data_IF_251489782396
#
_entry.id   IF_251489782396
#
_cell.length_a   1.000
_cell.length_b   1.000
_cell.length_c   1.000
_cell.angle_alpha   90.00
_cell.angle_beta   90.00
_cell.angle_gamma   90.00
#
_symmetry.space_group_name_H-M   'P 1'
#
loop_
_entity.id
_entity.type
_entity.pdbx_description
1 polymer ?
#
# COMPACT_ATOMS: atom_id res chain seq x y z
N UNK A 1 -5.35 20.60 13.91
CA UNK A 1 -4.21 19.14 14.27
C UNK A 1 -2.91 19.90 12.88
N UNK A 2 -2.30 19.32 13.27
CA UNK A 2 -0.77 19.14 12.55
C UNK A 2 -0.72 18.14 11.76
N UNK A 3 -0.40 18.03 10.57
CA UNK A 3 -0.45 17.28 9.65
C UNK A 3 1.02 16.97 9.04
N UNK A 4 1.89 16.10 8.99
CA UNK A 4 3.00 15.60 7.96
C UNK A 4 2.60 14.83 6.69
N UNK A 5 3.23 14.24 6.05
CA UNK A 5 3.09 13.48 4.71
C UNK A 5 2.13 13.83 4.03
N UNK A 6 1.69 12.76 2.93
CA UNK A 6 0.29 12.57 2.41
C UNK A 6 -0.34 10.67 2.07
N UNK A 7 -0.81 10.74 2.65
CA UNK A 7 -1.00 9.06 2.68
C UNK A 7 -1.63 9.11 0.95
N UNK A 8 -0.80 8.00 0.70
CA UNK A 8 -0.86 7.32 -0.50
C UNK A 8 0.19 7.72 -1.77
N UNK A 9 0.78 8.64 -1.04
CA UNK A 9 1.85 8.99 -2.23
C UNK A 9 2.81 8.40 -2.69
N UNK A 10 3.53 7.41 -1.72
CA UNK A 10 4.33 6.03 -2.05
C UNK A 10 3.52 5.36 -2.63
N UNK A 11 2.64 4.59 -2.43
CA UNK A 11 1.62 3.82 -3.28
C UNK A 11 1.36 4.74 -4.57
N UNK A 12 1.16 5.69 -4.52
CA UNK A 12 0.31 6.30 -5.90
C UNK A 12 1.86 6.29 -7.03
N UNK A 13 2.86 6.89 -6.21
CA UNK A 13 4.15 7.25 -7.01
C UNK A 13 4.81 5.36 -8.02
N UNK A 14 4.23 4.70 -7.04
CA UNK A 14 4.29 3.13 -7.35
C UNK A 14 3.38 2.41 -8.35
N UNK A 15 2.27 2.78 -8.11
CA UNK A 15 1.26 2.88 -9.11
C UNK A 15 1.30 3.59 -10.58
N UNK A 16 2.17 4.74 -10.64
CA UNK A 16 2.51 5.46 -11.84
C UNK A 16 3.51 4.87 -12.39
N UNK A 17 4.46 4.37 -11.67
CA UNK A 17 5.81 3.68 -12.43
C UNK A 17 5.00 1.99 -12.93
N UNK A 18 4.34 1.58 -13.00
CA UNK A 18 3.79 0.56 -12.55
C UNK A 18 2.80 0.32 -14.19
N UNK A 19 1.85 1.51 -13.98
CA UNK A 19 1.08 2.21 -15.25
C UNK A 19 2.17 2.79 -16.49
N UNK A 20 3.40 3.23 -16.38
CA UNK A 20 3.99 3.57 -17.34
C UNK A 20 4.65 2.27 -18.08
N UNK A 21 5.46 1.84 -17.13
CA UNK A 21 5.97 0.48 -17.51
C UNK A 21 5.02 -0.50 -18.07
N UNK A 22 3.59 -0.64 -17.14
CA UNK A 22 3.04 -1.71 -18.55
C UNK A 22 2.43 -1.10 -19.79
N UNK A 23 1.64 0.31 -19.72
CA UNK A 23 2.05 0.74 -20.77
C UNK A 23 2.99 0.85 -21.96
N UNK A 24 4.37 0.91 -21.69
CA UNK A 24 5.56 0.67 -22.29
C UNK A 24 5.45 -1.15 -23.17
N UNK A 25 5.11 -1.90 -22.31
CA UNK A 25 5.46 -3.31 -22.67
C UNK A 25 3.94 -3.56 -23.38
N UNK A 26 2.53 -2.65 -23.34
CA UNK A 26 1.91 -2.60 -24.66
C UNK A 26 2.17 -2.38 -25.38
N UNK A 27 2.73 -1.07 -25.75
CA UNK A 27 3.05 -0.66 -26.68
C UNK A 27 4.52 -1.76 -27.75
N UNK A 28 5.24 -2.33 -26.81
CA UNK A 28 5.95 -3.02 -27.22
C UNK A 28 5.59 -4.66 -28.02
N UNK A 29 4.42 -4.72 -26.99
CA UNK A 29 3.88 -5.98 -27.34
C UNK A 29 2.97 -6.03 -28.84
N UNK A 30 2.24 -4.52 -29.29
CA UNK A 30 1.81 -3.99 -30.34
C UNK A 30 2.80 -4.19 -31.40
N UNK A 31 3.69 -3.35 -31.86
CA UNK A 31 4.93 -3.12 -32.27
C UNK A 31 5.40 -4.64 -32.74
N UNK A 32 6.06 -5.29 -31.94
CA UNK A 32 5.85 -7.11 -31.98
C UNK A 32 5.18 -7.51 -32.91
N UNK A 33 3.74 -7.15 -32.63
CA UNK A 33 2.49 -8.42 -33.06
C UNK A 33 2.80 -7.78 -34.67
N UNK A 34 2.89 -6.43 -35.44
CA UNK A 34 2.85 -5.87 -36.34
C UNK A 34 3.92 -6.29 -37.19
N UNK A 35 5.12 -6.07 -36.38
CA UNK A 35 6.69 -7.00 -36.98
C UNK A 35 6.20 -8.18 -37.31
N UNK A 36 5.70 -9.39 -36.49
CA UNK A 36 5.45 -10.44 -37.20
C UNK A 36 4.30 -11.17 -37.58
N UNK A 37 3.01 -10.26 -38.29
CA UNK A 37 2.36 -9.84 -39.26
C UNK A 37 3.23 -9.82 -40.76
N UNK A 38 4.08 -8.44 -40.41
CA UNK A 38 4.16 -8.41 -41.84
C UNK A 38 5.46 -9.19 -42.38
N UNK A 39 6.36 -9.89 -41.08
CA UNK A 39 7.49 -10.81 -41.64
C UNK A 39 6.76 -11.96 -42.14
N UNK A 40 6.00 -12.32 -41.98
CA UNK A 40 5.19 -13.49 -42.40
C UNK A 40 4.29 -13.14 -43.06
N UNK A 41 3.53 -12.01 -44.03
CA UNK A 41 3.34 -11.65 -45.05
C UNK A 41 4.54 -11.66 -45.96
N UNK A 42 5.25 -10.98 -45.56
CA UNK A 42 6.52 -11.55 -46.31
C UNK A 42 7.15 -12.27 -46.75
N UNK A 43 6.84 -13.29 -45.79
CA UNK A 43 7.41 -15.17 -46.23
C UNK A 43 6.66 -15.78 -47.18
N UNK A 44 5.38 -14.91 -47.27
CA UNK A 44 4.44 -15.77 -48.72
C UNK A 44 4.68 -15.05 -49.65
N UNK A 45 5.23 -14.04 -49.66
CA UNK A 45 5.18 -12.90 -50.87
C UNK A 45 6.36 -13.12 -51.70
N UNK A 46 7.57 -13.53 -50.77
CA UNK A 46 8.82 -13.97 -51.61
C UNK A 46 9.09 -15.04 -51.83
N UNK A 47 9.90 -15.27 -53.59
CA UNK A 47 10.12 -15.75 -54.11
C UNK A 47 11.52 -16.68 -54.33
N UNK A 48 12.37 -16.07 -52.82
CA UNK A 48 13.80 -16.80 -52.73
C UNK A 48 13.33 -17.57 -51.30
N UNK A 49 13.91 -18.79 -51.62
CA UNK A 49 13.54 -20.03 -50.60
C UNK A 49 14.39 -18.97 -48.91
N UNK A 50 15.83 -18.69 -49.15
CA UNK A 50 16.53 -18.15 -47.99
C UNK A 50 16.08 -17.24 -47.55
N UNK A 51 15.43 -16.32 -48.21
CA UNK A 51 14.56 -14.90 -47.36
C UNK A 51 12.68 -15.49 -47.10
N UNK A 52 12.78 -15.97 -47.97
CA UNK A 52 11.50 -16.75 -46.63
C UNK A 52 11.73 -17.53 -45.99
N UNK A 53 12.32 -18.28 -45.61
CA UNK A 53 13.08 -18.82 -44.13
C UNK A 53 13.58 -17.77 -42.92
N UNK A 54 14.16 -16.89 -43.74
CA UNK A 54 14.71 -15.34 -42.46
C UNK A 54 13.87 -14.84 -42.21
N UNK A 55 12.74 -14.68 -43.21
CA UNK A 55 10.78 -13.82 -42.71
C UNK A 55 10.63 -14.55 -41.41
N UNK A 56 10.23 -16.33 -42.03
CA UNK A 56 9.60 -16.76 -40.86
C UNK A 56 10.21 -16.80 -39.52
N UNK A 57 11.76 -17.27 -39.15
CA UNK A 57 12.20 -17.36 -38.51
C UNK A 57 11.67 -15.49 -37.45
N UNK A 58 12.11 -14.53 -38.30
CA UNK A 58 11.58 -13.20 -37.89
C UNK A 58 11.06 -12.74 -37.55
N UNK A 59 9.36 -13.45 -37.73
CA UNK A 59 7.78 -13.61 -37.53
C UNK A 59 7.76 -14.74 -36.70
N UNK A 60 8.18 -15.31 -36.40
CA UNK A 60 7.89 -16.42 -34.70
C UNK A 60 8.80 -15.73 -33.69
N UNK A 61 9.93 -15.13 -33.85
CA UNK A 61 10.92 -14.54 -32.93
C UNK A 61 9.95 -13.26 -32.64
N UNK A 62 9.51 -12.65 -33.47
CA UNK A 62 8.41 -11.06 -32.83
C UNK A 62 7.42 -11.60 -32.26
N UNK A 63 6.80 -12.57 -32.59
CA UNK A 63 5.29 -13.19 -32.05
C UNK A 63 6.10 -13.86 -30.43
N UNK A 64 6.47 -14.62 -30.39
CA UNK A 64 7.27 -14.95 -28.97
C UNK A 64 7.68 -13.50 -28.24
N UNK A 65 8.19 -12.53 -28.85
CA UNK A 65 8.58 -11.03 -28.51
C UNK A 65 6.98 -10.54 -28.06
N UNK A 66 6.21 -10.25 -28.34
CA UNK A 66 4.92 -10.23 -28.16
C UNK A 66 4.33 -10.86 -27.41
N UNK A 67 3.72 -11.74 -27.13
CA UNK A 67 3.84 -12.90 -26.12
C UNK A 67 4.44 -12.81 -25.15
N UNK A 68 5.78 -12.86 -24.60
CA UNK A 68 6.67 -11.67 -23.40
C UNK A 68 6.06 -10.40 -22.70
N UNK A 69 5.95 -9.49 -23.74
CA UNK A 69 5.34 -8.05 -23.61
C UNK A 69 4.30 -8.35 -22.93
N UNK A 70 3.25 -8.90 -23.89
CA UNK A 70 1.88 -9.14 -23.20
C UNK A 70 1.82 -9.37 -21.80
N UNK A 71 2.48 -10.78 -21.06
CA UNK A 71 2.61 -11.32 -20.17
C UNK A 71 2.79 -9.74 -19.26
N UNK A 72 3.93 -9.18 -19.53
CA UNK A 72 4.64 -8.40 -18.55
C UNK A 72 3.94 -6.80 -18.33
N UNK A 73 3.09 -6.31 -19.96
CA UNK A 73 1.84 -5.46 -19.86
C UNK A 73 1.03 -5.77 -18.28
N UNK A 74 0.50 -7.05 -18.92
CA UNK A 74 -0.69 -7.41 -17.83
C UNK A 74 -0.59 -7.88 -16.29
N UNK A 75 0.52 -8.16 -15.96
CA UNK A 75 1.48 -7.68 -14.58
C UNK A 75 1.59 -6.54 -14.11
N UNK A 76 1.81 -5.88 -14.82
CA UNK A 76 2.46 -4.09 -14.40
C UNK A 76 0.94 -3.66 -13.98
N UNK A 77 0.20 -3.94 -15.38
CA UNK A 77 -1.12 -3.21 -14.89
C UNK A 77 -1.69 -3.48 -13.88
N UNK A 78 -2.17 -4.92 -13.59
CA UNK A 78 -2.82 -5.65 -12.33
C UNK A 78 -1.90 -5.05 -11.16
N UNK A 79 -0.69 -4.85 -10.84
CA UNK A 79 -0.11 -4.33 -10.30
C UNK A 79 -0.30 -2.75 -9.80
N UNK A 80 -0.36 -2.15 -10.74
CA UNK A 80 -1.04 -0.68 -10.51
C UNK A 80 -2.04 -0.48 -10.32
N UNK A 81 -3.14 -1.28 -10.48
CA UNK A 81 -4.71 -1.78 -10.44
C UNK A 81 -4.68 -2.15 -8.41
N UNK A 82 -3.75 -2.60 -7.83
CA UNK A 82 -4.03 -3.21 -6.73
C UNK A 82 -3.43 -1.67 -5.52
N UNK A 83 -2.30 -1.19 -6.34
CA UNK A 83 -1.95 0.15 -5.84
C UNK A 83 -2.59 1.05 -5.51
N UNK A 84 -3.25 1.42 -6.61
CA UNK A 84 -4.50 2.25 -6.94
C UNK A 84 -5.21 1.94 -5.60
N UNK A 85 -6.02 1.09 -5.45
CA UNK A 85 -7.13 0.61 -4.23
C UNK A 85 -6.25 0.71 -3.11
N UNK A 86 -5.05 0.64 -3.01
CA UNK A 86 -4.43 0.65 -1.82
C UNK A 86 -4.49 2.07 -1.32
N UNK A 87 -3.66 3.48 -2.31
CA UNK A 87 -3.91 4.29 -1.95
C UNK A 87 -5.27 4.61 -1.87
N UNK A 88 -6.12 4.40 -2.06
CA UNK A 88 -7.23 4.69 -1.99
C UNK A 88 -7.78 4.85 -0.22
N UNK A 89 -7.55 3.49 -0.01
CA UNK A 89 -7.75 2.98 1.29
C UNK A 89 -6.97 4.01 2.48
N UNK A 90 -5.79 4.48 2.34
CA UNK A 90 -4.85 5.43 3.06
C UNK A 90 -5.41 6.53 3.20
N UNK A 91 -6.33 6.90 1.54
CA UNK A 91 -6.69 8.27 1.96
C UNK A 91 -8.15 8.29 2.25
N UNK A 92 -8.74 7.42 2.64
CA UNK A 92 -9.77 7.14 3.48
C UNK A 92 -9.97 7.09 4.52
N UNK A 93 -8.81 6.49 5.48
CA UNK A 93 -7.99 6.45 6.52
C UNK A 93 -7.84 8.25 6.97
N UNK A 94 -6.89 8.53 6.32
CA UNK A 94 -6.76 10.17 6.32
C UNK A 94 -7.73 11.29 6.69
N UNK A 95 -8.78 10.82 5.89
CA UNK A 95 -10.00 11.50 6.08
C UNK A 95 -10.99 11.29 6.94
N UNK A 96 -11.26 9.88 7.92
CA UNK A 96 -11.04 9.74 8.73
C UNK A 96 -10.45 10.16 10.00
N UNK A 97 -9.16 10.16 9.65
CA UNK A 97 -8.14 10.88 11.00
C UNK A 97 -8.20 12.53 11.16
N UNK A 98 -8.60 13.21 9.99
CA UNK A 98 -9.43 14.14 9.95
C UNK A 98 -10.41 14.93 10.85
N UNK A 99 -11.34 13.79 10.55
CA UNK A 99 -12.59 14.13 11.95
C UNK A 99 -12.48 13.53 12.86
N UNK A 100 -11.46 12.91 13.63
CA UNK A 100 -10.67 12.68 14.84
C UNK A 100 -10.51 13.76 16.02
N UNK A 101 -10.86 13.70 16.86
CA UNK A 101 -9.79 15.18 17.80
C UNK A 101 -8.24 14.31 17.99
N UNK A 102 -7.96 14.60 16.74
CA UNK A 102 -6.15 14.41 16.98
C UNK A 102 -5.57 16.03 16.69
N UNK A 103 -4.31 15.81 17.53
CA UNK A 103 -3.73 16.92 17.46
C UNK A 103 -2.43 16.89 16.36
N UNK A 104 -1.61 15.36 16.24
CA UNK A 104 -0.98 15.24 15.06
C UNK A 104 -0.88 14.51 14.31
N UNK A 105 -0.64 14.25 13.23
CA UNK A 105 -0.81 13.02 12.50
C UNK A 105 0.43 13.03 11.28
N UNK A 106 1.09 11.96 10.84
CA UNK A 106 1.81 11.65 10.38
C UNK A 106 1.55 10.40 9.08
N UNK A 107 1.50 10.67 7.68
CA UNK A 107 1.66 9.68 6.90
C UNK A 107 2.91 9.08 6.10
N UNK A 108 3.02 8.09 5.71
CA UNK A 108 4.15 6.91 5.02
C UNK A 108 5.39 7.11 6.24
N UNK A 109 5.37 7.90 7.67
CA UNK A 109 6.14 7.37 8.73
C UNK A 109 7.63 6.37 8.43
N UNK A 110 8.67 6.90 8.04
CA UNK A 110 9.73 5.92 8.17
C UNK A 110 10.23 5.75 9.72
N UNK A 111 9.98 4.87 10.32
CA UNK A 111 10.64 4.93 11.63
C UNK A 111 11.75 3.99 11.44
N UNK A 112 12.67 3.92 10.81
CA UNK A 112 13.87 3.24 10.87
C UNK A 112 14.87 2.41 9.80
N UNK A 113 15.79 2.64 9.72
CA UNK A 113 16.61 2.05 8.27
C UNK A 113 16.25 0.76 7.72
N UNK A 114 15.65 -0.06 8.67
CA UNK A 114 15.19 -1.76 8.65
C UNK A 114 14.05 -2.42 8.46
N UNK A 115 13.40 -1.12 7.93
CA UNK A 115 12.02 -1.43 8.64
C UNK A 115 11.01 -0.48 7.80
N UNK A 116 9.61 -1.15 7.11
CA UNK A 116 8.85 -0.50 6.33
C UNK A 116 8.31 0.51 6.91
N UNK A 117 7.86 1.87 6.70
CA UNK A 117 6.92 2.98 6.67
C UNK A 117 5.85 2.64 7.84
N UNK A 118 5.36 3.42 8.51
CA UNK A 118 4.07 3.65 9.05
C UNK A 118 3.03 3.88 8.06
N UNK A 119 2.04 3.76 7.84
CA UNK A 119 1.49 3.87 7.02
C UNK A 119 0.20 5.02 7.76
N UNK A 120 0.16 5.39 9.21
CA UNK A 120 -0.34 6.35 9.59
C UNK A 120 0.03 6.55 11.29
N UNK A 121 0.40 7.75 11.54
CA UNK A 121 0.32 7.52 13.10
C UNK A 121 -0.19 8.57 13.65
N UNK A 122 -0.77 8.64 14.68
CA UNK A 122 -1.74 9.79 14.73
C UNK A 122 -1.61 10.14 16.49
N UNK A 123 -1.44 11.45 16.70
CA UNK A 123 -1.30 11.56 18.40
C UNK A 123 -2.67 12.44 18.97
N UNK A 124 -3.09 11.88 19.77
CA UNK A 124 -4.78 12.05 20.25
C UNK A 124 -4.92 13.47 20.96
N UNK A 125 -6.04 13.98 21.34
CA UNK A 125 -6.39 15.25 21.75
C UNK A 125 -6.02 14.67 23.43
N UNK A 126 -6.25 13.43 24.01
CA UNK A 126 -6.02 12.81 25.09
C UNK A 126 -4.75 12.73 24.95
N UNK A 127 -3.86 13.30 24.20
CA UNK A 127 -2.06 12.76 24.56
C UNK A 127 -1.73 11.61 24.23
N UNK A 128 -3.02 10.91 23.72
CA UNK A 128 -2.06 9.59 23.78
C UNK A 128 -1.27 9.26 21.97
N UNK A 129 -0.68 8.10 22.01
CA UNK A 129 -0.34 7.99 20.58
C UNK A 129 -0.72 6.17 19.75
N UNK A 130 -0.69 6.45 18.86
CA UNK A 130 -1.30 5.14 17.91
C UNK A 130 -0.94 4.73 16.68
N UNK A 131 -0.46 3.90 15.87
CA UNK A 131 0.28 3.36 15.03
C UNK A 131 -0.83 2.47 13.87
N UNK A 132 -1.31 2.98 12.94
CA UNK A 132 -2.45 2.49 12.44
C UNK A 132 -1.90 2.14 10.83
N UNK A 133 -2.04 0.47 11.02
CA UNK A 133 -1.87 0.09 9.88
C UNK A 133 -2.80 0.06 8.57
N UNK A 134 -2.86 0.34 7.57
CA UNK A 134 -4.04 0.33 6.51
C UNK A 134 -4.17 -1.04 5.47
N UNK A 135 -5.47 -1.57 5.75
CA UNK A 135 -5.34 -2.68 5.39
C UNK A 135 -6.98 -2.29 4.01
N UNK A 136 -6.36 -2.55 2.32
CA UNK A 136 -8.08 -3.14 2.07
C UNK A 136 -8.69 -4.21 2.20
N UNK A 137 -9.83 -3.40 2.48
CA UNK A 137 -11.23 -4.79 2.14
C UNK A 137 -12.48 -4.00 2.62
N UNK A 138 -13.45 -4.77 2.24
CA UNK A 138 -14.94 -4.48 2.47
C UNK A 138 -15.71 -5.86 2.83
N UNK A 139 -16.30 -5.72 4.21
CA UNK A 139 -16.89 -6.70 4.75
C UNK A 139 -16.78 -6.76 5.98
N UNK A 140 -17.05 -7.99 6.32
CA UNK A 140 -16.85 -8.73 7.93
C UNK A 140 -15.37 -8.81 8.10
N UNK A 141 -14.77 -8.57 9.17
CA UNK A 141 -12.98 -8.65 9.47
C UNK A 141 -13.63 -9.83 10.24
N UNK A 142 -12.44 -10.98 10.26
CA UNK A 142 -11.98 -11.89 11.57
C UNK A 142 -10.85 -11.98 11.82
N UNK A 143 -10.40 -12.36 12.92
CA UNK A 143 -8.91 -12.82 13.02
C UNK A 143 -9.06 -14.09 14.21
N UNK A 144 -8.37 -14.83 13.64
CA UNK A 144 -8.24 -16.28 13.84
C UNK A 144 -6.94 -16.65 13.68
N UNK A 145 -6.57 -17.54 14.68
CA UNK A 145 -4.98 -18.24 14.86
C UNK A 145 -4.10 -17.19 14.14
N UNK A 146 -4.19 -16.23 14.61
CA UNK A 146 -2.98 -15.15 13.60
C UNK A 146 -3.47 -14.66 12.48
N UNK A 147 -4.18 -14.98 11.78
CA UNK A 147 -4.68 -14.69 10.33
C UNK A 147 -6.10 -14.08 10.55
N UNK A 148 -6.13 -13.06 9.45
CA UNK A 148 -6.95 -11.80 9.31
C UNK A 148 -7.70 -11.91 8.13
N UNK A 149 -9.12 -12.25 8.05
CA UNK A 149 -9.87 -12.09 6.86
C UNK A 149 -10.80 -11.02 6.77
N UNK A 150 -11.07 -10.59 5.09
CA UNK A 150 -12.22 -9.71 5.10
C UNK A 150 -13.13 -10.58 4.14
N UNK A 151 -14.33 -11.38 5.00
CA UNK A 151 -15.26 -12.42 4.22
C UNK A 151 -14.11 -13.47 4.40
N UNK A 152 -14.51 -14.30 3.07
CA UNK A 152 -13.72 -15.39 2.38
C UNK A 152 -12.18 -15.06 2.26
N UNK A 153 -11.56 -13.64 1.96
CA UNK A 153 -10.54 -13.41 1.74
C UNK A 153 -9.69 -13.24 2.82
N UNK A 154 -8.25 -14.10 2.96
CA UNK A 154 -7.03 -13.96 3.15
C UNK A 154 -6.49 -12.64 3.15
N UNK A 155 -6.15 -11.61 4.16
CA UNK A 155 -5.43 -10.32 4.24
C UNK A 155 -3.92 -10.60 4.27
N UNK A 156 -3.25 -10.10 3.24
CA UNK A 156 -1.36 -10.33 2.86
C UNK A 156 -1.01 -9.95 4.25
N UNK A 157 0.31 -10.38 4.77
CA UNK A 157 1.00 -9.46 5.34
C UNK A 157 1.33 -9.94 6.64
N UNK A 158 0.24 -10.68 7.24
CA UNK A 158 -0.02 -10.75 9.01
C UNK A 158 -0.44 -9.11 9.60
N UNK A 159 -1.32 -8.81 9.69
CA UNK A 159 -1.68 -6.97 9.58
C UNK A 159 -1.63 -6.98 11.20
N UNK A 160 -2.02 -7.34 11.69
CA UNK A 160 -1.80 -7.51 13.26
C UNK A 160 -0.59 -7.51 13.81
N UNK A 161 0.62 -8.45 13.41
CA UNK A 161 2.17 -8.37 13.56
C UNK A 161 2.65 -7.03 13.29
N UNK A 162 2.43 -6.61 11.89
CA UNK A 162 2.47 -5.52 10.73
C UNK A 162 2.10 -4.15 12.15
N UNK A 163 1.25 -4.21 12.43
CA UNK A 163 0.58 -2.75 13.43
C UNK A 163 1.32 -2.87 14.83
N UNK A 164 1.64 -4.06 15.55
CA UNK A 164 1.80 -4.61 17.07
C UNK A 164 3.82 -4.06 16.58
N UNK A 165 4.02 -4.67 15.32
CA UNK A 165 5.65 -4.06 14.61
C UNK A 165 6.04 -2.53 14.81
N UNK A 166 4.89 -1.96 14.02
CA UNK A 166 4.96 -0.55 14.63
C UNK A 166 4.73 0.42 15.56
N UNK A 167 3.58 -0.02 16.32
CA UNK A 167 4.01 0.42 17.63
C UNK A 167 5.22 0.41 18.18
N UNK A 168 5.78 -0.85 18.77
CA UNK A 168 6.40 -0.88 19.01
C UNK A 168 8.05 -0.03 18.59
N UNK A 169 8.06 0.03 17.42
CA UNK A 169 9.03 0.99 16.91
C UNK A 169 8.44 2.27 17.64
N UNK A 170 7.72 2.91 16.66
CA UNK A 170 7.17 4.01 17.31
C UNK A 170 7.59 4.26 19.05
N UNK A 171 6.74 3.23 19.70
CA UNK A 171 7.17 3.30 21.33
C UNK A 171 8.67 3.25 22.01
N UNK A 172 9.61 3.23 20.69
CA UNK A 172 11.15 3.18 21.19
C UNK A 172 11.45 4.53 20.92
N UNK A 173 10.65 4.88 19.92
CA UNK A 173 11.35 6.33 19.32
C UNK A 173 10.56 7.49 20.26
N UNK A 174 9.93 6.79 21.38
CA UNK A 174 9.06 8.07 22.28
C UNK A 174 9.42 7.30 23.74
N UNK A 175 10.77 6.81 23.78
CA UNK A 175 11.45 6.30 24.96
C UNK A 175 10.93 5.66 25.87
N UNK A 176 10.10 4.44 25.10
CA UNK A 176 9.27 3.24 25.33
C UNK A 176 7.66 3.29 26.21
N UNK A 177 7.52 5.02 25.96
CA UNK A 177 6.01 5.05 26.32
C UNK A 177 4.91 4.03 25.23
N UNK A 178 3.76 3.90 25.85
CA UNK A 178 2.78 2.93 25.35
C UNK A 178 2.55 3.27 24.34
N UNK A 179 1.84 2.78 23.02
CA UNK A 179 1.53 3.03 21.94
C UNK A 179 0.31 1.87 21.18
N UNK A 180 -0.71 2.79 20.94
CA UNK A 180 -1.62 2.06 20.92
C UNK A 180 -1.54 1.33 18.99
N UNK A 181 -1.36 -0.10 19.00
CA UNK A 181 -1.64 -0.82 17.26
C UNK A 181 -2.73 -0.61 17.31
N UNK A 182 -2.99 -0.65 16.11
CA UNK A 182 -4.26 -0.33 15.42
C UNK A 182 -4.28 -1.24 13.70
N UNK A 183 -5.31 -1.74 13.57
CA UNK A 183 -5.49 -2.17 12.29
C UNK A 183 -6.44 -1.76 11.45
N UNK A 184 -6.57 -0.81 10.64
CA UNK A 184 -7.32 -0.19 9.85
C UNK A 184 -8.08 -1.50 8.63
N UNK A 185 -9.51 -0.99 8.52
CA UNK A 185 -9.73 -1.81 7.23
C UNK A 185 -11.37 -0.81 6.77
N UNK A 186 -10.87 0.30 5.98
CA UNK A 186 -12.06 1.30 6.09
C UNK A 186 -13.10 0.68 6.00
N UNK A 187 -13.42 -0.11 4.97
CA UNK A 187 -14.87 -1.00 4.38
C UNK A 187 -15.27 -2.26 5.31
N UNK A 188 -14.42 -2.39 7.05
CA UNK A 188 -14.82 -3.00 7.59
C UNK A 188 -16.25 -2.46 7.83
N UNK A 189 -17.03 -3.83 8.15
CA UNK A 189 -18.94 -3.66 8.49
C UNK A 189 -18.86 -4.53 9.84
N UNK A 190 -18.62 -5.01 10.66
CA UNK A 190 -18.56 -5.53 12.07
C UNK A 190 -18.07 -4.43 12.91
N UNK A 191 -18.21 -4.54 14.23
CA UNK A 191 -18.01 -3.61 15.21
C UNK A 191 -16.72 -3.77 15.34
N UNK A 192 -16.14 -2.79 15.82
CA UNK A 192 -14.20 -2.71 15.93
C UNK A 192 -13.90 -3.91 17.67
N UNK A 193 -12.61 -4.58 17.08
CA UNK A 193 -12.61 -5.52 18.46
C UNK A 193 -11.09 -5.45 18.15
N UNK A 194 -10.60 -6.15 19.68
CA UNK A 194 -9.33 -6.51 19.82
C UNK A 194 -9.07 -8.43 19.11
N UNK A 195 -7.91 -8.22 18.29
CA UNK A 195 -6.81 -9.49 18.38
C UNK A 195 -6.35 -10.10 19.99
N UNK A 196 -6.18 -11.27 19.74
CA UNK A 196 -5.65 -12.13 20.89
C UNK A 196 -4.18 -11.63 21.17
N UNK A 197 -3.55 -10.64 19.93
CA UNK A 197 -2.24 -9.92 20.41
C UNK A 197 -2.46 -8.25 20.69
N UNK A 198 -4.04 -8.43 20.80
CA UNK A 198 -3.86 -6.90 21.95
C UNK A 198 -4.06 -5.85 20.63
N UNK A 199 -4.07 -5.96 19.42
CA UNK A 199 -4.08 -5.18 18.19
C UNK A 199 -5.61 -4.97 18.08
N UNK A 200 -6.09 -3.39 17.79
CA UNK A 200 -7.34 -3.26 17.75
C UNK A 200 -7.68 -3.40 16.19
N UNK A 201 -8.58 -3.83 15.60
CA UNK A 201 -9.14 -3.79 14.39
C UNK A 201 -10.31 -2.87 14.50
N UNK A 202 -10.66 -1.83 13.54
CA UNK A 202 -11.85 -0.97 13.17
C UNK A 202 -11.87 -0.64 11.74
N UNK A 203 -13.33 -0.25 11.87
CA UNK A 203 -13.35 0.52 9.83
C UNK A 203 -13.07 2.29 10.02
N UNK A 204 -12.65 2.43 9.19
CA UNK A 204 -12.55 4.67 9.20
C UNK A 204 -13.59 5.26 9.85
N UNK A 205 -14.85 4.39 9.73
CA UNK A 205 -16.12 5.16 10.56
C UNK A 205 -16.01 5.17 12.00
N UNK A 206 -15.40 4.19 12.52
CA UNK A 206 -15.44 3.53 14.22
C UNK A 206 -13.79 3.98 14.85
N UNK A 207 -12.65 4.80 13.86
CA UNK A 207 -11.84 5.19 14.70
C UNK A 207 -11.53 5.80 15.68
N UNK A 208 -12.48 6.75 15.75
CA UNK A 208 -12.33 7.92 17.09
C UNK A 208 -12.63 6.94 18.44
N UNK A 209 -13.73 5.73 18.29
CA UNK A 209 -13.93 5.22 19.40
C UNK A 209 -12.54 4.54 19.75
N UNK A 210 -11.94 4.29 18.54
CA UNK A 210 -10.70 3.48 18.94
C UNK A 210 -9.44 3.93 19.62
N UNK A 211 -9.85 5.22 18.90
CA UNK A 211 -8.31 6.27 19.53
C UNK A 211 -8.80 6.77 20.82
N UNK A 212 -9.92 6.98 21.18
CA UNK A 212 -10.08 7.05 22.46
C UNK A 212 -9.44 6.33 23.07
N UNK A 213 -9.06 5.17 23.23
CA UNK A 213 -8.67 4.07 24.06
C UNK A 213 -6.90 4.00 24.31
N UNK A 214 -6.09 5.10 23.39
CA UNK A 214 -5.24 5.40 23.58
C UNK A 214 -4.72 6.06 24.75
N UNK A 215 -3.38 5.22 25.19
CA UNK A 215 -2.80 5.41 26.46
C UNK A 215 -2.37 6.73 26.49
N UNK A 216 -2.21 7.60 27.38
CA UNK A 216 -1.64 8.62 27.57
C UNK A 216 0.21 9.07 27.45
N UNK A 217 0.38 9.01 26.89
CA UNK A 217 1.59 9.64 26.77
C UNK A 217 2.28 10.89 26.34
N UNK A 218 1.69 11.92 26.10
CA UNK A 218 2.07 13.22 26.39
C UNK A 218 1.61 13.75 27.84
N UNK A 219 2.32 15.16 28.17
CA UNK A 219 1.88 15.88 29.11
C UNK A 219 0.63 17.01 28.68
N UNK A 220 1.19 17.36 27.22
CA UNK A 220 0.12 18.51 26.58
C UNK A 220 0.38 17.84 24.94
N UNK A 221 -1.03 18.50 24.55
CA UNK A 221 -0.68 18.84 23.20
C UNK A 221 0.03 19.36 22.39
N UNK A 222 0.96 20.32 23.02
CA UNK A 222 2.00 21.08 22.24
C UNK A 222 3.45 20.21 22.02
N UNK A 223 3.72 19.18 23.44
CA UNK A 223 4.68 18.43 22.83
C UNK A 223 4.14 17.17 22.46
N UNK A 224 2.88 16.54 21.97
CA UNK A 224 2.59 16.27 21.26
C UNK A 224 2.78 16.35 19.58
N UNK A 225 3.15 17.76 19.55
CA UNK A 225 2.80 18.39 18.21
C UNK A 225 4.31 18.45 17.83
N UNK A 226 5.52 18.97 18.94
CA UNK A 226 6.78 19.09 18.78
C UNK A 226 7.34 17.89 18.15
N UNK A 227 6.93 16.75 19.16
CA UNK A 227 7.45 15.34 18.90
C UNK A 227 7.21 14.53 17.03
N UNK A 228 6.31 14.95 17.32
CA UNK A 228 5.32 14.69 15.48
C UNK A 228 6.45 15.39 14.67
N UNK A 229 6.89 16.76 15.00
CA UNK A 229 7.79 17.20 13.86
C UNK A 229 9.12 16.93 14.05
N UNK A 230 9.60 16.08 15.26
CA UNK A 230 10.69 15.92 15.43
C UNK A 230 11.35 14.54 14.37
N UNK A 231 9.97 13.52 15.27
CA UNK A 231 10.14 12.29 14.05
C UNK A 231 10.24 12.56 12.86
N UNK A 232 8.91 13.47 12.24
CA UNK A 232 9.14 13.15 10.82
C UNK A 232 10.42 13.76 9.98
N UNK A 233 11.38 15.26 10.64
CA UNK A 233 12.50 15.51 10.61
C UNK A 233 13.82 14.63 10.36
N UNK A 234 13.82 13.84 11.35
CA UNK A 234 14.64 12.65 11.80
C UNK A 234 14.32 11.25 10.58
N UNK A 235 13.10 11.23 10.06
CA UNK A 235 12.89 9.76 9.24
C UNK A 235 14.17 9.81 7.99
N UNK A 236 14.57 8.97 7.83
CA UNK A 236 15.70 8.91 6.51
C UNK A 236 14.36 9.18 5.49
N UNK A 237 15.35 9.81 4.39
CA UNK A 237 14.52 10.42 3.10
C UNK A 237 13.89 9.00 1.59
#
# INVERSE_FOLDING_TARGET
MYEVGRAGDFVSRQMWRHRARGSLYAAGAATAALTAVGALLGALLLDGGALRVSAAVAGVAAAAGCGYAWIRATRSLGQARRSSVGARSEREVRTAVRRTESVAAAYGLVLGSRGGDCDTVVFTRGCGAAAIEVKTGHGRVSAENGTMRVGNRVLHGDPARQAANQARRLSRKLGGRTVLAVVCVPGMRNRPFTTAAGVWVCSARDLQTVLDRAPRVFGAAEEARETMRSLWQAAPA
#
